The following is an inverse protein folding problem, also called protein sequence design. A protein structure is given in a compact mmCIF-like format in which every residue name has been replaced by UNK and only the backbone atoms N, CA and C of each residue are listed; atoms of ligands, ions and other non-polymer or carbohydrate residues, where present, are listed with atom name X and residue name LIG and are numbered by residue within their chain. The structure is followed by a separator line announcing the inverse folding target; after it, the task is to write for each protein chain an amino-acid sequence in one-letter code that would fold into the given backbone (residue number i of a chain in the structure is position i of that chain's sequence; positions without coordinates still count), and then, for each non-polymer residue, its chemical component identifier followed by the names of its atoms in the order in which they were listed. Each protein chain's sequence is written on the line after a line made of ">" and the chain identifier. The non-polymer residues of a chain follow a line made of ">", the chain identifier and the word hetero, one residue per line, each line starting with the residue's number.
data_IF_994708432190
#
_entry.id   IF_994708432190
#
_cell.length_a   1.000
_cell.length_b   1.000
_cell.length_c   1.000
_cell.angle_alpha   90.00
_cell.angle_beta   90.00
_cell.angle_gamma   90.00
#
_symmetry.space_group_name_H-M   'P 1'
#
loop_
_entity.id
_entity.type
_entity.pdbx_description
1 polymer ?
#
# COMPACT_ATOMS: atom_id res chain seq x y z
N UNK A 1 -24.33 -6.54 -8.15
CA UNK A 1 -24.63 -6.17 -6.89
C UNK A 1 -24.21 -4.31 -7.51
N UNK A 2 -25.36 -3.64 -7.31
CA UNK A 2 -25.68 -2.00 -8.09
C UNK A 2 -25.06 -1.23 -7.33
N UNK A 3 -23.09 -0.98 -7.42
CA UNK A 3 -22.57 -0.23 -6.76
C UNK A 3 -23.20 1.13 -7.25
N UNK A 4 -23.28 2.11 -5.41
CA UNK A 4 -24.03 3.31 -5.88
C UNK A 4 -23.43 4.62 -6.82
N UNK A 5 -24.69 4.82 -7.79
CA UNK A 5 -23.76 5.69 -8.87
C UNK A 5 -23.03 6.83 -8.99
N UNK A 6 -23.00 7.19 -7.57
CA UNK A 6 -22.13 8.60 -6.90
C UNK A 6 -20.35 7.58 -6.87
N UNK A 7 -20.74 6.51 -5.70
CA UNK A 7 -19.40 5.97 -5.85
C UNK A 7 -18.97 5.32 -6.86
N UNK A 8 -19.86 4.80 -7.72
CA UNK A 8 -18.88 4.73 -9.21
C UNK A 8 -18.75 6.00 -9.72
N UNK A 9 -19.26 6.79 -9.82
CA UNK A 9 -18.22 8.42 -10.69
C UNK A 9 -17.42 8.65 -10.03
N UNK A 10 -17.24 8.73 -8.67
CA UNK A 10 -16.04 8.94 -7.62
C UNK A 10 -14.75 7.98 -8.26
N UNK A 11 -15.34 6.76 -8.08
CA UNK A 11 -14.10 5.71 -8.38
C UNK A 11 -13.57 6.46 -9.94
N UNK A 12 -14.40 6.28 -10.78
CA UNK A 12 -14.24 6.96 -12.23
C UNK A 12 -13.25 8.20 -12.28
N UNK A 13 -13.28 8.84 -11.61
CA UNK A 13 -12.19 10.09 -11.35
C UNK A 13 -11.16 9.85 -10.05
N UNK A 14 -10.98 9.17 -10.00
CA UNK A 14 -9.60 8.66 -8.99
C UNK A 14 -8.85 9.16 -10.05
N UNK A 15 -8.16 9.32 -11.10
CA UNK A 15 -7.11 9.45 -12.27
C UNK A 15 -7.33 11.04 -11.84
N UNK A 16 -8.15 11.86 -11.75
CA UNK A 16 -7.97 13.09 -11.54
C UNK A 16 -7.42 13.50 -10.45
N UNK A 17 -7.40 12.88 -9.62
CA UNK A 17 -6.96 13.03 -8.33
C UNK A 17 -5.67 12.99 -8.15
N UNK A 18 -5.23 12.00 -8.92
CA UNK A 18 -3.52 11.81 -9.05
C UNK A 18 -3.04 12.63 -10.49
N UNK A 19 -3.62 13.40 -11.02
CA UNK A 19 -3.18 14.52 -11.90
C UNK A 19 -2.01 14.83 -11.69
N UNK A 20 -1.18 14.72 -12.40
CA UNK A 20 0.49 15.35 -11.91
C UNK A 20 1.34 14.69 -11.00
N UNK A 21 0.92 13.48 -10.59
CA UNK A 21 1.48 12.71 -9.33
C UNK A 21 1.94 12.09 -9.78
N UNK A 22 4.01 12.22 -9.46
CA UNK A 22 4.84 11.28 -9.72
C UNK A 22 5.61 10.21 -8.80
N UNK A 23 4.48 9.21 -8.66
CA UNK A 23 5.28 8.15 -7.25
C UNK A 23 6.99 8.50 -7.35
N UNK A 24 7.47 8.06 -8.74
CA UNK A 24 8.76 8.03 -8.99
C UNK A 24 9.48 9.47 -8.22
N UNK A 25 9.28 10.50 -8.49
CA UNK A 25 9.97 11.58 -8.25
C UNK A 25 9.56 11.87 -6.50
N UNK A 26 8.49 11.15 -6.21
CA UNK A 26 8.25 11.38 -4.96
C UNK A 26 9.47 9.81 -3.80
N UNK A 27 9.15 9.19 -4.44
CA UNK A 27 10.25 7.94 -4.08
C UNK A 27 11.93 8.32 -3.77
N UNK A 28 12.21 9.28 -5.14
CA UNK A 28 13.28 9.56 -5.45
C UNK A 28 14.44 10.73 -4.45
N UNK A 29 13.37 11.23 -3.68
CA UNK A 29 13.12 12.47 -2.93
C UNK A 29 13.07 12.06 -1.22
N UNK A 30 12.71 10.94 -1.29
CA UNK A 30 12.73 10.43 0.28
C UNK A 30 13.77 9.79 0.83
N UNK A 31 14.04 10.19 1.82
CA UNK A 31 15.45 10.15 2.63
C UNK A 31 15.14 9.30 3.92
N UNK A 32 13.54 9.39 4.64
CA UNK A 32 13.28 8.74 5.32
C UNK A 32 13.57 6.93 5.42
N UNK A 33 13.60 6.28 6.58
CA UNK A 33 13.23 4.86 6.45
C UNK A 33 11.47 4.91 6.08
N UNK A 34 11.40 4.03 5.21
CA UNK A 34 10.11 3.44 4.47
C UNK A 34 9.84 2.18 4.60
N UNK A 35 8.94 1.98 4.87
CA UNK A 35 7.72 0.55 5.07
C UNK A 35 6.64 0.56 3.82
N UNK A 36 6.91 -0.50 3.42
CA UNK A 36 5.76 -1.07 2.19
C UNK A 36 5.32 -2.10 3.00
N UNK A 37 3.83 -1.65 2.95
CA UNK A 37 3.19 -2.80 3.45
C UNK A 37 2.46 -3.47 2.18
N UNK A 38 2.46 -4.79 1.96
CA UNK A 38 1.40 -5.02 0.86
C UNK A 38 0.51 -6.00 1.14
N UNK A 39 -0.46 -6.09 0.91
CA UNK A 39 -1.83 -6.66 1.21
C UNK A 39 -1.44 -7.84 -0.48
N UNK A 40 -2.69 -8.96 -0.52
CA UNK A 40 -2.14 -10.41 -1.51
C UNK A 40 -3.53 -9.89 -2.65
N UNK A 41 -2.59 -9.16 -3.88
CA UNK A 41 -3.61 -8.76 -4.84
C UNK A 41 -4.18 -9.46 -5.62
N UNK A 42 -4.28 -10.72 -5.37
CA UNK A 42 -4.67 -12.34 -5.70
C UNK A 42 -6.39 -12.26 -5.11
N UNK A 43 -6.53 -11.63 -3.86
CA UNK A 43 -7.25 -11.14 -3.03
C UNK A 43 -8.11 -9.78 -2.65
N UNK A 44 -7.63 -8.30 -4.09
CA UNK A 44 -8.09 -7.44 -3.97
C UNK A 44 -7.10 -6.64 -2.92
N UNK A 45 -5.79 -6.92 -2.75
CA UNK A 45 -4.73 -6.08 -2.94
C UNK A 45 -4.29 -5.33 -3.63
N UNK A 46 -4.18 -3.55 -3.50
CA UNK A 46 -4.05 -2.84 -4.41
C UNK A 46 -2.42 -2.60 -5.01
N UNK A 47 -1.54 -2.99 -3.88
CA UNK A 47 -0.16 -2.92 -4.90
C UNK A 47 0.30 -4.43 -5.30
N UNK A 48 1.02 -3.82 -6.24
CA UNK A 48 0.94 -5.91 -7.14
C UNK A 48 2.57 -5.69 -6.46
N UNK A 49 3.42 -7.13 -6.85
CA UNK A 49 4.86 -7.44 -6.66
C UNK A 49 5.87 -6.82 -7.17
N UNK A 50 5.42 -6.33 -8.23
CA UNK A 50 5.93 -5.68 -9.47
C UNK A 50 6.43 -4.42 -9.15
N UNK A 51 5.24 -3.74 -8.96
CA UNK A 51 5.33 -2.29 -8.03
C UNK A 51 6.16 -2.17 -7.20
N UNK A 52 6.29 -3.32 -5.96
CA UNK A 52 7.35 -3.54 -4.81
C UNK A 52 8.71 -3.44 -5.06
N UNK A 53 8.98 -4.25 -5.93
CA UNK A 53 9.85 -4.74 -6.95
C UNK A 53 10.74 -2.99 -8.25
N UNK A 54 9.96 -2.52 -8.62
CA UNK A 54 10.06 -1.30 -8.95
C UNK A 54 10.39 -0.22 -8.37
N UNK A 55 9.47 -0.45 -6.83
CA UNK A 55 9.89 0.99 -6.04
C UNK A 55 11.10 0.74 -5.05
N UNK A 56 11.36 -0.62 -5.36
CA UNK A 56 12.66 -1.17 -4.48
C UNK A 56 14.05 -0.70 -5.41
N UNK A 57 14.00 -0.56 -6.84
CA UNK A 57 14.90 -0.27 -7.62
C UNK A 57 15.19 1.47 -7.43
N UNK A 58 14.17 1.75 -7.28
CA UNK A 58 14.28 3.34 -6.91
C UNK A 58 14.81 3.75 -5.85
N UNK A 59 14.46 2.88 -4.78
CA UNK A 59 14.08 2.81 -2.99
C UNK A 59 14.96 2.04 -2.41
N UNK A 60 16.22 1.20 -2.46
CA UNK A 60 17.22 0.29 -2.04
C UNK A 60 17.28 -0.03 -0.73
N UNK A 61 16.69 1.02 0.17
CA UNK A 61 16.60 0.71 1.65
C UNK A 61 15.58 0.08 2.13
N UNK A 62 14.19 0.17 1.20
CA UNK A 62 12.84 0.20 1.55
C UNK A 62 12.70 -1.18 2.17
N UNK A 63 12.04 -1.29 3.60
CA UNK A 63 11.78 -1.87 3.90
C UNK A 63 9.97 -2.43 3.05
N UNK A 64 9.89 -4.12 3.25
CA UNK A 64 8.65 -4.89 2.40
C UNK A 64 8.18 -5.66 3.90
N UNK A 65 6.79 -5.91 4.02
CA UNK A 65 6.28 -6.90 4.34
C UNK A 65 5.15 -7.58 3.67
N UNK A 66 5.31 -8.23 3.46
CA UNK A 66 3.74 -9.17 2.54
C UNK A 66 2.95 -9.85 3.95
N UNK A 67 1.25 -9.71 3.56
CA UNK A 67 0.60 -9.55 4.46
C UNK A 67 -0.69 -10.44 3.25
N UNK A 68 0.01 -11.78 2.94
CA UNK A 68 -0.62 -12.61 1.96
C UNK A 68 -2.39 -13.20 2.17
N UNK A 69 -2.73 -13.15 3.65
CA UNK A 69 -3.67 -13.72 4.24
C UNK A 69 -4.87 -12.34 4.00
N UNK A 70 -4.31 -10.84 3.66
CA UNK A 70 -4.98 -9.82 3.78
C UNK A 70 -5.56 -9.51 2.36
N UNK A 71 -6.95 -9.00 2.12
CA UNK A 71 -7.45 -7.62 0.83
C UNK A 71 -6.96 -6.34 1.33
N UNK A 72 -7.14 -5.22 0.37
CA UNK A 72 -7.16 -3.98 0.57
C UNK A 72 -7.32 -3.39 1.97
N UNK A 73 -8.28 -4.12 2.74
CA UNK A 73 -8.70 -3.42 4.32
C UNK A 73 -7.54 -4.19 5.13
N UNK A 74 -6.42 -4.76 4.98
CA UNK A 74 -5.80 -4.80 5.55
C UNK A 74 -6.06 -5.93 7.15
N UNK A 75 -6.91 -6.44 7.33
CA UNK A 75 -7.61 -6.99 8.67
C UNK A 75 -8.57 -5.77 9.29
N UNK A 76 -8.82 -4.61 8.77
CA UNK A 76 -9.52 -3.45 9.73
C UNK A 76 -11.33 -4.04 9.61
N UNK A 77 -11.70 -4.63 8.54
CA UNK A 77 -13.15 -4.69 8.27
C UNK A 77 -13.41 -6.30 8.80
N UNK A 78 -11.89 -7.14 9.23
CA UNK A 78 -12.47 -8.23 9.60
C UNK A 78 -11.81 -8.75 11.07
N UNK A 79 -11.63 -8.05 11.64
CA UNK A 79 -10.98 -8.02 13.11
C UNK A 79 -10.23 -8.41 12.97
N UNK A 80 -8.96 -8.41 12.00
CA UNK A 80 -7.56 -8.85 11.99
C UNK A 80 -6.32 -7.51 11.95
N UNK A 81 -7.05 -6.61 12.37
CA UNK A 81 -5.80 -5.75 12.30
C UNK A 81 -4.59 -6.06 13.33
N UNK A 82 -4.78 -6.91 14.09
CA UNK A 82 -3.23 -7.69 14.91
C UNK A 82 -2.51 -8.21 14.14
N UNK A 83 -2.81 -8.45 13.14
CA UNK A 83 -1.53 -8.87 12.05
C UNK A 83 -0.90 -7.96 11.13
N UNK A 84 -1.85 -6.66 11.07
CA UNK A 84 -1.05 -5.46 10.40
C UNK A 84 -0.08 -5.08 11.51
N UNK A 85 -0.82 -4.64 12.82
CA UNK A 85 0.00 -4.06 13.95
C UNK A 85 0.98 -5.04 14.08
N UNK A 86 1.38 -6.15 14.38
CA UNK A 86 2.43 -7.41 14.18
C UNK A 86 3.14 -7.13 13.28
N UNK A 87 3.15 -6.80 11.88
CA UNK A 87 3.92 -6.47 10.78
C UNK A 87 4.55 -4.91 10.58
N UNK A 88 4.02 -4.04 11.16
CA UNK A 88 4.51 -2.79 10.99
C UNK A 88 5.11 -2.19 12.64
N UNK A 89 4.85 -3.39 14.21
CA UNK A 89 5.73 -3.01 15.35
C UNK A 89 6.97 -3.19 15.25
N UNK A 90 7.48 -3.92 14.37
CA UNK A 90 9.20 -4.39 14.48
C UNK A 90 9.93 -3.11 13.93
N UNK A 91 9.41 -2.45 12.64
CA UNK A 91 9.63 -1.75 11.69
C UNK A 91 10.04 -0.05 12.29
N UNK A 92 8.48 0.14 13.12
CA UNK A 92 8.97 1.34 14.06
C UNK A 92 9.54 1.55 15.32
N UNK A 93 10.04 0.04 16.28
CA UNK A 93 10.54 -0.07 17.18
C UNK A 93 12.03 0.25 16.67
N UNK A 94 12.68 -0.13 15.21
CA UNK A 94 14.16 0.06 14.76
C UNK A 94 14.37 1.47 14.50
N UNK A 95 13.20 2.35 14.49
CA UNK A 95 13.54 4.08 14.06
C UNK A 95 13.58 4.41 15.72
N UNK A 96 13.69 3.41 17.03
CA UNK A 96 14.26 4.40 18.05
C UNK A 96 15.85 4.42 18.20
#
# INVERSE_FOLDING_TARGET
>A
SNVDPEISSYWARLDEFFEGFSVKDILEKLRIPFLVVQANPEIWGMINHEDVEWARTIMPELSHVYLGELNHWLGIRDKREHLLLNAITPFLESLK
#
